data_IF_728451410896
#
_entry.id   IF_728451410896
#
_cell.length_a   1.000
_cell.length_b   1.000
_cell.length_c   1.000
_cell.angle_alpha   90.00
_cell.angle_beta   90.00
_cell.angle_gamma   90.00
#
_symmetry.space_group_name_H-M   'P 1'
#
loop_
_entity.id
_entity.type
_entity.pdbx_description
1 polymer ?
#
# COMPACT_ATOMS: atom_id res chain seq x y z
N UNK A 1 -7.76 -27.79 -41.13
CA UNK A 1 -7.36 -27.62 -39.49
C UNK A 1 -6.73 -26.78 -39.25
N UNK A 2 -6.47 -25.38 -38.90
CA UNK A 2 -5.27 -24.60 -38.33
C UNK A 2 -5.38 -24.92 -37.05
N UNK A 3 -4.51 -25.92 -36.50
CA UNK A 3 -4.38 -26.23 -35.20
C UNK A 3 -3.92 -24.27 -34.88
N UNK A 4 -4.44 -23.83 -34.28
CA UNK A 4 -3.72 -22.58 -33.40
C UNK A 4 -2.45 -23.15 -32.72
N UNK A 5 -1.65 -23.33 -32.94
CA UNK A 5 -0.01 -23.27 -31.95
C UNK A 5 0.14 -21.75 -31.34
N UNK A 6 -0.99 -22.11 -30.07
CA UNK A 6 -0.75 -21.11 -29.13
C UNK A 6 0.54 -20.85 -29.05
N UNK A 7 1.77 -20.21 -29.79
CA UNK A 7 3.04 -19.41 -29.19
C UNK A 7 2.81 -19.58 -28.13
N UNK A 8 3.47 -19.97 -26.95
CA UNK A 8 3.72 -19.83 -25.66
C UNK A 8 5.18 -18.81 -25.54
N UNK A 9 4.45 -17.67 -25.50
CA UNK A 9 5.41 -16.82 -25.20
C UNK A 9 6.41 -16.76 -24.29
N UNK A 10 7.48 -17.06 -24.46
CA UNK A 10 8.21 -17.57 -23.79
C UNK A 10 8.85 -16.13 -23.08
N UNK A 11 8.67 -16.27 -21.76
CA UNK A 11 9.14 -15.21 -20.66
C UNK A 11 10.63 -14.80 -21.18
N UNK A 12 11.19 -13.41 -21.57
CA UNK A 12 12.14 -13.00 -21.86
C UNK A 12 12.79 -12.27 -19.67
N UNK A 13 14.02 -12.64 -19.65
CA UNK A 13 14.82 -12.03 -18.56
C UNK A 13 14.88 -10.24 -19.33
N UNK A 14 14.61 -9.45 -18.45
CA UNK A 14 14.29 -8.10 -18.19
C UNK A 14 14.95 -7.59 -17.21
N UNK A 15 15.45 -8.47 -16.76
CA UNK A 15 16.48 -8.41 -15.07
C UNK A 15 15.39 -7.92 -14.12
N UNK A 16 14.17 -8.66 -14.38
CA UNK A 16 13.38 -8.24 -12.98
C UNK A 16 12.96 -9.72 -12.78
N UNK A 17 13.68 -10.08 -11.46
CA UNK A 17 14.10 -11.90 -11.65
C UNK A 17 12.53 -12.06 -11.47
N UNK A 18 12.01 -11.75 -10.33
CA UNK A 18 10.80 -12.06 -9.34
C UNK A 18 9.88 -11.89 -10.64
N UNK A 19 9.06 -11.12 -10.82
CA UNK A 19 7.84 -10.86 -12.21
C UNK A 19 8.90 -12.27 -13.66
N UNK A 20 10.02 -12.30 -13.88
CA UNK A 20 9.95 -13.33 -14.50
C UNK A 20 10.23 -14.73 -14.42
N UNK A 21 10.48 -15.08 -12.93
CA UNK A 21 10.53 -16.11 -12.28
C UNK A 21 9.38 -16.71 -12.70
N UNK A 22 8.41 -15.66 -11.91
CA UNK A 22 7.28 -16.37 -11.96
C UNK A 22 6.45 -16.64 -13.08
N UNK A 23 6.18 -16.28 -14.21
CA UNK A 23 5.94 -16.30 -15.28
C UNK A 23 6.82 -17.44 -15.95
N UNK A 24 7.99 -17.78 -15.76
CA UNK A 24 9.01 -18.98 -16.52
C UNK A 24 8.25 -20.14 -15.25
N UNK A 25 8.43 -20.14 -14.13
CA UNK A 25 7.45 -21.02 -13.47
C UNK A 25 6.42 -21.82 -13.26
N UNK A 26 5.68 -20.61 -14.57
CA UNK A 26 4.19 -20.92 -14.47
C UNK A 26 4.03 -21.80 -15.47
N UNK A 27 4.69 -21.31 -17.00
CA UNK A 27 5.40 -22.03 -18.35
C UNK A 27 5.91 -23.51 -17.83
N UNK A 28 6.87 -23.55 -17.35
CA UNK A 28 7.43 -25.17 -16.62
C UNK A 28 6.50 -26.22 -16.35
N UNK A 29 5.43 -25.40 -15.12
CA UNK A 29 4.36 -26.16 -14.86
C UNK A 29 3.05 -26.40 -15.63
N UNK A 30 3.07 -25.69 -16.51
CA UNK A 30 2.05 -25.95 -17.86
C UNK A 30 2.54 -27.08 -18.54
N UNK A 31 4.02 -26.81 -18.73
CA UNK A 31 4.48 -28.36 -19.92
C UNK A 31 4.42 -29.15 -18.92
N UNK A 32 4.63 -29.12 -17.94
CA UNK A 32 4.86 -30.33 -16.80
C UNK A 32 6.69 -31.19 -16.50
N UNK A 33 7.48 -29.82 -17.03
CA UNK A 33 8.57 -29.43 -16.64
C UNK A 33 9.12 -29.37 -15.23
N UNK A 34 8.72 -28.66 -14.36
CA UNK A 34 9.12 -28.18 -13.40
C UNK A 34 9.88 -28.84 -12.21
N UNK A 35 9.07 -30.40 -12.23
CA UNK A 35 9.98 -31.25 -11.48
C UNK A 35 11.08 -31.67 -11.54
N UNK A 36 11.63 -31.53 -13.11
CA UNK A 36 13.01 -31.68 -13.32
C UNK A 36 14.01 -30.24 -12.69
N UNK A 37 13.78 -29.04 -12.47
CA UNK A 37 14.21 -28.17 -11.63
C UNK A 37 14.31 -27.89 -10.55
N UNK A 38 13.17 -28.81 -9.73
CA UNK A 38 13.49 -28.99 -8.42
C UNK A 38 14.14 -30.18 -8.03
N UNK A 39 14.17 -31.21 -8.59
CA UNK A 39 14.24 -32.54 -8.26
C UNK A 39 16.31 -32.38 -8.60
N UNK A 40 16.09 -31.77 -10.01
CA UNK A 40 17.43 -32.02 -10.86
C UNK A 40 17.50 -33.22 -11.82
N UNK A 41 18.37 -33.35 -12.97
CA UNK A 41 18.85 -34.40 -13.50
C UNK A 41 20.03 -34.63 -12.55
N UNK A 42 20.44 -35.93 -12.52
CA UNK A 42 20.99 -36.82 -12.02
C UNK A 42 21.56 -37.71 -13.23
N UNK A 43 22.81 -38.02 -13.85
CA UNK A 43 23.91 -38.80 -14.03
C UNK A 43 24.01 -40.18 -13.52
N UNK A 44 23.62 -40.83 -13.57
CA UNK A 44 23.59 -42.54 -12.90
C UNK A 44 25.55 -42.32 -13.43
N UNK A 45 25.53 -43.29 -12.50
CA UNK A 45 27.32 -43.39 -11.60
C UNK A 45 27.71 -44.01 -13.09
N UNK A 46 28.75 -43.80 -13.70
CA UNK A 46 29.67 -45.06 -14.92
C UNK A 46 29.60 -46.23 -14.53
N UNK A 47 29.13 -47.39 -14.57
CA UNK A 47 29.21 -48.91 -14.54
C UNK A 47 27.73 -49.29 -13.91
N UNK A 48 27.04 -48.56 -13.41
CA UNK A 48 25.55 -49.24 -12.73
C UNK A 48 24.68 -49.67 -13.46
N UNK A 49 24.71 -51.25 -13.87
CA UNK A 49 24.23 -52.37 -14.16
C UNK A 49 22.00 -51.39 -14.08
N UNK A 50 21.69 -50.96 -14.92
CA UNK A 50 20.65 -50.13 -15.50
C UNK A 50 19.62 -51.70 -15.69
N UNK A 51 18.40 -51.14 -15.61
CA UNK A 51 17.52 -52.49 -15.87
C UNK A 51 17.09 -51.49 -17.33
N UNK A 52 16.39 -52.23 -18.13
CA UNK A 52 15.58 -51.07 -19.42
C UNK A 52 14.73 -50.39 -19.37
N UNK A 53 14.19 -50.30 -17.62
CA UNK A 53 13.04 -49.55 -17.69
C UNK A 53 13.41 -48.87 -17.16
N UNK A 54 14.82 -48.72 -16.28
CA UNK A 54 15.50 -47.63 -15.59
C UNK A 54 16.26 -46.37 -16.46
N UNK A 55 16.83 -47.60 -17.26
CA UNK A 55 17.14 -46.64 -18.62
C UNK A 55 16.76 -45.56 -19.58
N UNK A 56 15.17 -46.18 -19.44
CA UNK A 56 14.58 -45.04 -19.90
C UNK A 56 13.64 -44.49 -19.12
N UNK A 57 13.60 -44.23 -17.94
CA UNK A 57 13.29 -43.62 -17.18
C UNK A 57 14.41 -42.46 -17.47
N UNK A 58 16.29 -42.71 -16.76
CA UNK A 58 16.82 -41.84 -16.77
C UNK A 58 17.15 -40.78 -18.45
N UNK A 59 16.38 -41.36 -19.42
CA UNK A 59 16.83 -41.00 -20.64
C UNK A 59 15.68 -39.91 -20.81
N UNK A 60 14.47 -40.40 -20.62
CA UNK A 60 13.29 -39.40 -19.97
C UNK A 60 13.55 -37.98 -19.20
N UNK A 61 14.16 -38.55 -18.21
CA UNK A 61 14.89 -37.37 -17.51
C UNK A 61 15.74 -36.24 -17.87
N UNK A 62 16.72 -37.14 -18.96
CA UNK A 62 17.40 -36.41 -19.77
C UNK A 62 16.99 -34.86 -20.19
N UNK A 63 15.91 -35.95 -21.30
CA UNK A 63 15.35 -35.50 -22.15
C UNK A 63 14.33 -34.19 -21.76
N UNK A 64 13.80 -33.94 -20.69
CA UNK A 64 13.31 -33.14 -20.11
C UNK A 64 14.47 -31.94 -19.94
N UNK A 65 15.14 -32.58 -19.33
CA UNK A 65 16.12 -31.35 -18.30
C UNK A 65 16.73 -30.58 -19.83
N UNK A 66 17.05 -31.34 -21.49
CA UNK A 66 17.47 -30.61 -22.09
C UNK A 66 16.35 -29.21 -22.49
N UNK A 67 15.42 -30.06 -22.70
CA UNK A 67 14.05 -28.96 -22.83
C UNK A 67 13.43 -27.75 -21.74
N UNK A 68 13.90 -27.91 -20.68
CA UNK A 68 14.22 -26.96 -19.64
C UNK A 68 14.90 -26.18 -20.19
N UNK A 69 16.46 -26.43 -19.96
CA UNK A 69 17.60 -25.35 -20.75
C UNK A 69 17.34 -25.08 -21.99
N UNK A 70 16.63 -25.22 -23.09
CA UNK A 70 15.86 -24.64 -23.89
C UNK A 70 15.46 -23.53 -24.07
N UNK A 71 14.72 -24.06 -23.10
CA UNK A 71 13.30 -22.87 -22.25
C UNK A 71 14.36 -21.66 -21.80
N UNK A 72 15.15 -21.93 -20.86
CA UNK A 72 15.78 -20.66 -20.29
C UNK A 72 16.73 -20.34 -20.92
N UNK A 73 17.45 -21.02 -21.98
CA UNK A 73 18.75 -20.22 -22.64
C UNK A 73 17.51 -19.50 -23.81
N UNK A 74 16.53 -19.97 -24.30
CA UNK A 74 15.54 -18.81 -25.38
C UNK A 74 15.04 -17.73 -24.49
N UNK A 75 15.01 -17.67 -23.37
CA UNK A 75 14.65 -16.71 -22.53
C UNK A 75 15.89 -15.53 -21.83
N UNK A 76 17.28 -16.03 -21.88
CA UNK A 76 18.00 -15.15 -21.53
C UNK A 76 19.16 -14.73 -22.37
N UNK A 77 19.06 -13.26 -22.27
CA UNK A 77 20.37 -12.16 -23.25
C UNK A 77 21.42 -12.71 -23.01
N UNK A 78 22.19 -12.81 -24.37
CA UNK A 78 24.09 -13.27 -24.09
C UNK A 78 24.63 -13.00 -23.10
N UNK A 79 24.42 -11.53 -22.87
CA UNK A 79 25.19 -11.27 -21.31
C UNK A 79 24.80 -12.03 -20.39
N UNK A 80 23.73 -12.31 -19.80
CA UNK A 80 23.03 -13.23 -18.63
C UNK A 80 23.83 -14.72 -18.89
N UNK A 81 23.50 -15.03 -20.09
CA UNK A 81 23.91 -16.52 -20.35
C UNK A 81 25.58 -16.87 -20.55
N UNK A 82 26.20 -15.60 -20.66
CA UNK A 82 27.60 -16.03 -20.29
C UNK A 82 28.18 -15.74 -18.77
N UNK A 83 27.16 -15.11 -18.39
CA UNK A 83 27.51 -14.84 -16.86
C UNK A 83 27.65 -15.78 -15.98
N UNK A 84 26.75 -16.84 -16.51
CA UNK A 84 26.63 -18.92 -16.00
C UNK A 84 27.56 -19.59 -16.42
N UNK A 85 28.72 -19.74 -15.58
CA UNK A 85 29.64 -20.61 -15.46
C UNK A 85 29.69 -22.16 -16.01
N UNK A 86 28.43 -22.75 -14.98
CA UNK A 86 28.15 -24.24 -14.76
C UNK A 86 26.59 -24.01 -15.43
N UNK A 87 26.59 -24.72 -16.59
CA UNK A 87 25.35 -25.43 -16.98
C UNK A 87 25.06 -26.85 -17.51
N UNK A 88 25.69 -27.77 -16.53
CA UNK A 88 25.42 -28.90 -16.74
C UNK A 88 23.98 -29.73 -16.68
N UNK A 89 23.09 -29.15 -15.65
CA UNK A 89 21.73 -29.72 -15.74
C UNK A 89 20.83 -28.03 -15.30
N UNK A 90 19.47 -28.08 -15.84
CA UNK A 90 18.39 -27.07 -15.51
C UNK A 90 18.32 -26.44 -14.15
N UNK A 91 18.65 -27.25 -13.53
CA UNK A 91 18.29 -26.69 -11.94
C UNK A 91 19.90 -26.02 -11.51
N UNK A 92 20.91 -26.44 -12.40
CA UNK A 92 22.28 -25.56 -11.61
C UNK A 92 22.11 -24.05 -12.58
N UNK A 93 21.50 -23.83 -13.30
CA UNK A 93 21.04 -22.70 -14.59
C UNK A 93 19.98 -21.79 -13.54
N UNK A 94 18.96 -22.69 -13.09
CA UNK A 94 17.88 -22.16 -12.29
C UNK A 94 18.63 -21.35 -11.05
N UNK A 95 19.12 -22.29 -11.00
CA UNK A 95 19.47 -22.10 -8.94
C UNK A 95 20.54 -20.60 -9.27
N UNK A 96 21.94 -20.87 -10.51
CA UNK A 96 22.19 -19.66 -10.73
C UNK A 96 22.10 -18.50 -11.07
N UNK A 97 20.63 -18.57 -11.71
CA UNK A 97 20.03 -16.72 -11.92
C UNK A 97 19.66 -16.51 -10.59
N UNK A 98 18.48 -17.18 -10.12
CA UNK A 98 17.99 -17.36 -8.40
C UNK A 98 18.78 -16.72 -7.84
N UNK A 99 19.91 -16.90 -7.51
CA UNK A 99 21.71 -16.50 -6.97
C UNK A 99 22.01 -14.89 -6.98
N UNK A 100 22.09 -14.80 -8.55
CA UNK A 100 22.43 -13.50 -8.72
C UNK A 100 21.50 -12.37 -9.48
N UNK A 101 20.44 -13.16 -9.25
CA UNK A 101 18.99 -11.47 -9.77
C UNK A 101 17.95 -11.88 -8.98
N UNK A 102 17.86 -13.10 -8.16
CA UNK A 102 16.81 -13.06 -7.08
C UNK A 102 17.31 -12.17 -5.85
N UNK A 103 18.04 -11.26 -6.00
CA UNK A 103 18.52 -10.13 -5.18
C UNK A 103 18.84 -10.80 -3.89
N UNK A 104 19.69 -10.42 -2.94
CA UNK A 104 19.97 -11.06 -1.67
C UNK A 104 19.00 -11.58 -0.66
N UNK A 105 18.62 -12.30 -0.83
CA UNK A 105 17.25 -12.89 0.08
C UNK A 105 16.96 -12.11 1.70
N UNK A 106 18.66 -11.88 1.95
CA UNK A 106 19.07 -10.71 3.15
C UNK A 106 18.67 -9.43 3.22
N UNK A 107 18.65 -8.89 1.91
CA UNK A 107 18.42 -7.25 1.42
C UNK A 107 16.73 -7.28 1.64
N UNK A 108 16.11 -8.58 0.40
CA UNK A 108 14.86 -8.46 0.74
C UNK A 108 14.06 -8.74 1.65
N UNK A 109 15.04 -9.36 2.86
CA UNK A 109 14.44 -9.89 4.58
C UNK A 109 14.68 -7.82 5.20
N UNK A 110 16.05 -7.41 4.66
CA UNK A 110 16.21 -6.71 5.68
C UNK A 110 15.00 -5.20 5.16
N UNK A 111 14.77 -5.25 3.96
CA UNK A 111 13.62 -4.37 3.14
C UNK A 111 12.32 -4.13 3.66
N UNK A 112 11.81 -5.89 3.88
CA UNK A 112 10.43 -6.12 4.48
C UNK A 112 10.60 -6.04 5.76
N UNK A 113 11.80 -6.05 6.71
CA UNK A 113 11.65 -6.28 8.18
C UNK A 113 11.40 -4.21 8.38
N UNK A 114 12.41 -3.38 7.32
CA UNK A 114 12.22 -2.18 7.63
C UNK A 114 10.93 -1.80 7.47
N UNK A 115 10.05 -2.00 5.82
CA UNK A 115 8.97 -1.77 6.11
C UNK A 115 8.03 -2.62 7.11
N UNK A 116 7.81 -3.44 7.82
CA UNK A 116 7.10 -3.87 8.56
C UNK A 116 7.33 -2.74 10.09
N UNK A 117 8.77 -2.23 10.44
CA UNK A 117 9.17 -1.01 11.67
C UNK A 117 8.54 0.12 11.00
N UNK A 118 8.35 0.39 9.66
CA UNK A 118 7.82 1.76 9.52
C UNK A 118 6.37 1.48 9.54
N UNK A 119 5.67 0.43 9.58
CA UNK A 119 3.80 0.02 9.17
C UNK A 119 3.29 -0.04 11.13
N UNK A 120 4.69 -0.79 11.69
CA UNK A 120 4.25 -0.66 13.16
C UNK A 120 4.50 0.48 14.09
N UNK A 121 4.85 1.52 13.08
CA UNK A 121 5.57 2.92 13.53
C UNK A 121 4.49 4.18 13.21
N UNK A 122 3.94 3.58 12.13
CA UNK A 122 2.42 4.45 11.82
C UNK A 122 1.87 4.83 12.79
N UNK A 123 1.70 6.04 13.15
CA UNK A 123 0.49 7.00 13.71
C UNK A 123 0.15 8.30 13.22
N UNK A 124 -1.12 8.61 13.04
CA UNK A 124 -1.73 9.96 12.46
C UNK A 124 -1.11 11.09 13.47
N UNK A 125 -1.00 11.97 12.54
CA UNK A 125 -0.65 13.18 12.80
C UNK A 125 -1.57 14.08 13.55
N UNK A 126 -1.63 14.95 14.53
CA UNK A 126 -2.48 15.75 15.07
C UNK A 126 -3.29 16.74 14.41
N UNK A 127 -2.71 17.22 13.20
CA UNK A 127 -3.45 17.74 12.32
C UNK A 127 -3.50 17.49 10.82
N UNK A 128 -3.43 15.97 10.68
CA UNK A 128 -3.75 15.24 9.20
C UNK A 128 -4.95 14.91 8.96
N UNK A 129 -5.48 14.76 8.24
CA UNK A 129 -6.82 14.35 7.65
C UNK A 129 -7.22 12.73 7.56
N UNK A 130 -8.03 12.43 7.53
CA UNK A 130 -7.96 10.52 7.69
C UNK A 130 -8.16 10.22 6.19
N UNK A 131 -8.28 10.76 5.24
CA UNK A 131 -7.81 10.30 3.99
C UNK A 131 -6.26 10.42 3.87
N UNK A 132 -5.49 11.49 3.74
CA UNK A 132 -4.12 11.46 3.65
C UNK A 132 -3.23 10.77 4.89
N UNK A 133 -4.04 10.33 5.79
CA UNK A 133 -3.64 8.92 6.81
C UNK A 133 -3.37 7.46 6.54
N UNK A 134 -4.91 7.34 5.57
CA UNK A 134 -4.96 6.37 5.17
C UNK A 134 -4.00 6.07 3.66
N UNK A 135 -4.06 6.90 2.85
CA UNK A 135 -3.48 6.90 1.61
C UNK A 135 -2.10 6.66 1.96
N UNK A 136 -1.23 7.13 3.45
CA UNK A 136 0.20 6.79 3.81
C UNK A 136 -0.44 5.42 3.93
N UNK A 137 -1.10 4.38 4.77
CA UNK A 137 -1.42 3.03 5.18
C UNK A 137 -1.42 2.04 4.27
N UNK A 138 -1.95 2.65 3.49
CA UNK A 138 -2.29 2.11 2.00
C UNK A 138 -0.79 2.23 1.02
N UNK A 139 -0.26 3.25 1.12
CA UNK A 139 1.02 3.10 0.19
C UNK A 139 2.11 2.30 1.00
N UNK A 140 2.00 1.67 2.04
CA UNK A 140 2.90 1.17 3.27
C UNK A 140 2.36 -0.34 3.23
N UNK A 141 1.40 -0.75 3.41
CA UNK A 141 0.60 -1.92 3.29
C UNK A 141 0.89 -2.74 1.70
N UNK A 142 0.75 -1.41 0.71
CA UNK A 142 1.05 -2.24 -1.22
C UNK A 142 2.40 -2.55 -0.91
N UNK A 143 3.03 -1.77 -0.27
CA UNK A 143 4.75 -2.26 -0.03
C UNK A 143 5.12 -3.83 0.32
N UNK A 144 4.36 -3.84 1.84
CA UNK A 144 4.64 -4.93 2.21
C UNK A 144 3.97 -6.07 1.18
N UNK A 145 2.79 -5.85 0.81
CA UNK A 145 2.75 -6.67 -0.28
C UNK A 145 2.99 -7.24 -1.43
N UNK A 146 3.46 -6.62 -1.81
CA UNK A 146 4.38 -6.54 -3.77
C UNK A 146 5.99 -6.85 -2.86
N UNK A 147 6.31 -6.88 -1.56
CA UNK A 147 7.51 -7.76 -1.20
C UNK A 147 7.39 -8.69 -1.02
N UNK A 148 6.22 -9.57 -1.01
CA UNK A 148 6.13 -10.75 -0.51
C UNK A 148 5.10 -11.08 0.36
N UNK A 149 4.70 -9.98 1.27
CA UNK A 149 4.44 -10.32 2.86
C UNK A 149 2.92 -10.57 3.12
N UNK A 150 2.40 -11.88 3.88
CA UNK A 150 1.23 -11.58 3.19
C UNK A 150 0.26 -10.99 5.28
N UNK A 151 -0.17 -10.13 4.78
CA UNK A 151 -1.03 -9.37 5.60
C UNK A 151 -2.66 -9.66 5.68
N UNK A 152 -3.28 -10.14 6.38
CA UNK A 152 -4.65 -10.19 6.63
C UNK A 152 -5.28 -8.91 6.52
N UNK A 153 -6.30 -8.14 6.20
CA UNK A 153 -7.42 -7.75 6.55
C UNK A 153 -7.28 -6.66 7.50
N UNK A 154 -7.64 -7.66 8.17
CA UNK A 154 -8.36 -7.58 9.49
C UNK A 154 -6.90 -6.90 10.74
N UNK A 155 -5.48 -7.61 10.26
CA UNK A 155 -4.70 -6.51 11.15
C UNK A 155 -4.42 -5.29 10.19
N UNK A 156 -4.34 -4.89 9.15
CA UNK A 156 -4.63 -3.72 8.61
C UNK A 156 -5.40 -2.45 9.54
N UNK A 157 -6.54 -3.23 9.62
CA UNK A 157 -8.01 -2.64 10.90
C UNK A 157 -7.24 -2.22 11.68
N UNK A 158 -6.82 -3.01 12.44
CA UNK A 158 -6.51 -3.38 13.98
C UNK A 158 -5.65 -2.34 14.12
N UNK A 159 -4.35 -2.62 12.78
CA UNK A 159 -3.62 -1.30 13.02
C UNK A 159 -4.12 0.51 12.61
N UNK A 160 -5.03 0.53 11.98
CA UNK A 160 -5.50 1.49 11.72
C UNK A 160 -6.30 2.49 13.15
N UNK A 161 -7.14 1.55 13.56
CA UNK A 161 -7.69 1.54 14.96
C UNK A 161 -6.82 2.12 16.22
N UNK A 162 -5.44 1.53 16.23
CA UNK A 162 -4.61 1.31 17.34
C UNK A 162 -3.88 2.82 17.07
N UNK A 163 -3.43 3.06 15.48
CA UNK A 163 -2.50 4.17 15.89
C UNK A 163 -3.47 5.74 14.87
N UNK A 164 -4.84 5.68 15.53
CA UNK A 164 -5.58 6.77 15.68
C UNK A 164 -5.44 7.87 16.22
N UNK A 165 -5.37 9.41 16.35
CA UNK A 165 -4.89 10.29 17.29
C UNK A 165 -6.27 10.02 18.98
N UNK A 166 -6.06 10.53 19.52
CA UNK A 166 -6.54 10.91 20.57
C UNK A 166 -8.45 11.46 20.48
N UNK A 167 -8.27 12.41 19.27
CA UNK A 167 -9.70 12.78 19.08
C UNK A 167 -10.66 11.52 17.92
N UNK A 168 -10.07 10.86 17.90
CA UNK A 168 -10.75 9.71 17.42
C UNK A 168 -11.51 8.86 18.41
N UNK A 169 -10.70 8.13 19.65
CA UNK A 169 -10.77 7.61 20.77
C UNK A 169 -12.42 7.26 21.08
N UNK A 170 -12.98 7.62 21.21
CA UNK A 170 -14.80 7.53 21.18
C UNK A 170 -15.25 6.70 19.92
N UNK A 171 -14.59 7.19 19.01
CA UNK A 171 -15.30 6.61 17.52
C UNK A 171 -14.57 4.93 17.63
N UNK A 172 -12.92 5.22 18.30
CA UNK A 172 -12.66 3.30 18.09
C UNK A 172 -13.17 2.84 18.92
N UNK A 173 -13.32 3.28 20.10
CA UNK A 173 -14.37 2.37 21.18
C UNK A 173 -15.60 1.72 20.77
N UNK A 174 -16.61 3.00 20.20
CA UNK A 174 -17.80 2.26 19.58
C UNK A 174 -17.83 1.53 18.46
N UNK A 175 -17.07 1.44 17.80
CA UNK A 175 -16.25 0.19 16.70
C UNK A 175 -15.92 -0.59 17.18
N UNK A 176 -14.86 -0.70 18.75
CA UNK A 176 -14.93 -2.26 18.96
C UNK A 176 -15.85 -2.44 19.86
N UNK A 177 -16.63 -1.77 19.97
CA UNK A 177 -17.75 -2.53 21.20
C UNK A 177 -18.67 -2.92 20.06
N UNK A 178 -19.24 -2.01 19.25
CA UNK A 178 -20.79 -2.22 17.87
C UNK A 178 -20.13 -3.36 16.71
N UNK A 179 -18.94 -3.00 16.39
CA UNK A 179 -18.62 -3.55 15.61
C UNK A 179 -17.86 -5.08 15.35
N UNK A 180 -18.14 -6.37 14.80
CA UNK A 180 -17.01 -7.47 14.38
C UNK A 180 -15.83 -6.89 13.60
N UNK A 181 -14.64 -6.73 14.02
CA UNK A 181 -13.34 -6.60 13.37
C UNK A 181 -12.85 -7.39 12.70
N UNK A 182 -12.98 -8.66 12.60
CA UNK A 182 -12.75 -9.50 11.87
C UNK A 182 -13.76 -9.17 10.50
N UNK A 183 -14.96 -8.36 10.41
CA UNK A 183 -15.90 -8.75 9.28
C UNK A 183 -15.81 -6.75 8.60
N UNK A 184 -14.54 -6.34 9.07
CA UNK A 184 -14.68 -5.10 8.88
C UNK A 184 -13.78 -4.70 7.29
N UNK A 185 -14.55 -4.21 6.26
CA UNK A 185 -13.03 -4.17 5.73
C UNK A 185 -12.42 -2.95 5.51
N UNK A 186 -11.49 -2.55 5.12
CA UNK A 186 -10.71 -1.15 5.05
C UNK A 186 -11.62 0.07 4.56
N UNK A 187 -12.26 -0.23 3.46
CA UNK A 187 -13.03 0.75 3.01
C UNK A 187 -14.13 1.17 3.99
N UNK A 188 -14.95 0.27 4.42
CA UNK A 188 -16.00 0.52 5.54
C UNK A 188 -15.36 1.62 6.30
N UNK A 189 -14.59 1.18 6.89
CA UNK A 189 -13.58 1.41 8.30
C UNK A 189 -13.53 3.07 7.63
N UNK A 190 -12.95 3.55 6.54
CA UNK A 190 -12.40 4.85 5.75
C UNK A 190 -13.53 6.06 5.72
N UNK A 191 -14.89 5.02 5.36
CA UNK A 191 -15.51 5.96 5.28
C UNK A 191 -16.50 6.02 6.64
N UNK A 192 -16.52 5.12 7.46
CA UNK A 192 -16.81 5.39 9.18
C UNK A 192 -16.58 6.54 9.51
N UNK A 193 -15.12 6.41 9.15
CA UNK A 193 -13.86 7.45 9.97
C UNK A 193 -13.88 8.99 9.14
N UNK A 194 -14.41 8.50 8.36
CA UNK A 194 -14.32 10.51 7.17
C UNK A 194 -15.37 11.23 7.65
N UNK A 195 -16.98 10.23 7.12
CA UNK A 195 -18.36 10.65 8.33
C UNK A 195 -18.10 11.24 10.00
N UNK A 196 -16.95 10.76 10.67
CA UNK A 196 -16.92 10.93 12.42
C UNK A 196 -15.89 12.74 11.75
N UNK A 197 -15.51 12.69 11.19
CA UNK A 197 -14.09 13.85 10.57
C UNK A 197 -15.24 15.15 10.28
N UNK A 198 -16.20 14.78 9.35
CA UNK A 198 -17.15 15.76 8.73
C UNK A 198 -18.12 16.13 10.18
N UNK A 199 -18.63 15.52 10.84
CA UNK A 199 -19.55 15.64 11.95
C UNK A 199 -18.23 16.68 12.97
N UNK A 200 -17.21 15.89 13.25
CA UNK A 200 -16.20 16.91 14.18
C UNK A 200 -16.33 18.18 13.55
N UNK A 201 -15.10 18.56 12.57
CA UNK A 201 -15.37 19.85 11.88
C UNK A 201 -16.56 20.73 11.84
N UNK A 202 -17.70 20.16 11.60
CA UNK A 202 -19.20 20.95 11.98
C UNK A 202 -18.96 21.70 13.15
N UNK A 203 -18.89 20.81 14.50
CA UNK A 203 -18.93 21.49 15.63
C UNK A 203 -18.08 22.40 16.07
N UNK A 204 -16.58 22.24 15.66
CA UNK A 204 -15.79 23.19 15.98
C UNK A 204 -15.69 24.30 15.14
N UNK A 205 -16.26 24.32 13.38
CA UNK A 205 -16.37 25.90 13.50
C UNK A 205 -17.99 26.29 13.73
N UNK A 206 -18.85 25.68 14.93
CA UNK A 206 -20.28 25.91 15.19
C UNK A 206 -19.54 26.56 16.70
N UNK A 207 -18.60 26.18 17.53
CA UNK A 207 -18.15 26.58 18.67
C UNK A 207 -17.58 27.90 18.20
N UNK A 208 -15.96 27.88 17.13
CA UNK A 208 -15.44 29.08 16.51
C UNK A 208 -16.67 30.43 16.50
N UNK A 209 -17.63 30.14 15.64
CA UNK A 209 -18.57 31.21 15.01
C UNK A 209 -19.65 31.78 16.42
N UNK A 210 -19.74 30.44 17.50
CA UNK A 210 -20.15 31.03 18.83
C UNK A 210 -19.15 31.72 19.95
N UNK A 211 -18.08 31.77 19.99
CA UNK A 211 -17.23 32.44 20.93
C UNK A 211 -16.91 33.92 19.93
N UNK A 212 -16.48 33.82 18.80
CA UNK A 212 -16.36 34.94 18.19
C UNK A 212 -18.21 35.91 18.20
N UNK A 213 -18.83 35.21 18.25
CA UNK A 213 -20.35 35.65 18.62
C UNK A 213 -20.60 36.49 20.29
N UNK A 214 -19.70 36.21 21.13
CA UNK A 214 -19.47 36.15 22.13
C UNK A 214 -18.49 37.52 22.55
N UNK A 215 -17.53 37.44 21.73
CA UNK A 215 -16.43 38.32 21.83
C UNK A 215 -17.27 39.73 21.20
N UNK A 216 -18.07 39.58 20.26
CA UNK A 216 -19.01 41.17 19.73
C UNK A 216 -19.67 41.64 20.65
N UNK A 217 -20.45 40.77 21.29
CA UNK A 217 -21.45 40.86 22.42
C UNK A 217 -20.58 41.60 23.43
N UNK A 218 -19.36 41.27 23.64
CA UNK A 218 -18.38 41.93 24.92
C UNK A 218 -17.94 43.58 24.41
N UNK A 219 -17.88 43.55 23.29
CA UNK A 219 -17.11 44.88 22.66
C UNK A 219 -18.06 46.22 22.85
N UNK A 220 -19.19 45.98 23.27
CA UNK A 220 -20.34 47.08 23.10
C UNK A 220 -21.12 47.06 24.09
N UNK A 221 -20.18 47.57 24.84
CA UNK A 221 -21.24 48.28 26.20
C UNK A 221 -20.19 49.75 26.65
N UNK A 222 -20.21 50.63 25.88
CA UNK A 222 -19.34 52.14 25.88
C UNK A 222 -21.02 53.02 26.33
N UNK A 223 -20.91 53.48 27.60
CA UNK A 223 -22.21 54.07 28.59
C UNK A 223 -22.50 55.14 27.92
N UNK A 224 -23.55 55.79 27.53
CA UNK A 224 -23.76 57.19 26.97
C UNK A 224 -25.28 57.09 27.79
N UNK A 225 -25.56 58.09 29.10
CA UNK A 225 -26.55 58.03 29.73
C UNK A 225 -26.75 59.30 30.33
N UNK A 226 -26.55 60.78 29.91
CA UNK A 226 -26.45 62.01 31.11
C UNK A 226 -28.08 62.66 30.26
N UNK A 227 -28.81 62.73 31.28
CA UNK A 227 -29.97 63.07 31.51
C UNK A 227 -30.06 64.52 31.29
N UNK A 228 -30.30 65.68 30.27
CA UNK A 228 -30.61 67.16 30.79
C UNK A 228 -31.92 67.29 29.92
N UNK A 229 -33.06 67.65 31.63
CA UNK A 229 -33.68 68.21 31.61
C UNK A 229 -33.59 69.66 31.08
N UNK A 230 -34.82 70.24 30.09
CA UNK A 230 -34.68 72.07 30.00
C UNK A 230 -35.95 71.70 29.35
N UNK A 231 -36.84 72.52 29.79
CA UNK A 231 -38.20 72.65 29.51
C UNK A 231 -38.29 74.29 29.26
N UNK A 232 -39.01 74.59 28.05
CA UNK A 232 -38.78 75.93 27.25
C UNK A 232 -39.62 76.37 26.20
N UNK A 233 -40.20 76.93 26.75
CA UNK A 233 -41.63 77.31 25.24
C UNK A 233 -41.17 78.47 24.87
N UNK A 234 -41.42 78.83 23.70
CA UNK A 234 -41.34 79.85 22.59
C UNK A 234 -41.72 80.20 21.22
N UNK A 235 -42.60 80.64 21.13
CA UNK A 235 -43.44 80.75 19.75
C UNK A 235 -43.12 82.16 19.37
N UNK A 236 -43.28 82.33 17.72
CA UNK A 236 -42.76 83.27 17.18
C UNK A 236 -41.39 84.41 16.60
N UNK A 237 -40.96 83.84 15.10
CA UNK A 237 -40.86 84.99 14.58
C UNK A 237 -40.41 86.26 14.61
N UNK A 238 -38.97 87.15 14.70
CA UNK A 238 -38.94 88.26 14.49
C UNK A 238 -37.61 88.27 13.18
N UNK A 239 -37.97 88.82 11.93
CA UNK A 239 -36.73 89.18 11.44
C UNK A 239 -36.31 90.55 11.18
N UNK A 240 -34.81 90.56 11.78
CA UNK A 240 -34.21 92.05 11.57
C UNK A 240 -32.80 92.41 11.23
N UNK A 241 -32.43 92.57 9.76
CA UNK A 241 -31.09 92.22 9.26
C UNK A 241 -30.61 93.65 10.16
N UNK A 242 -30.10 94.00 10.82
CA UNK A 242 -28.89 95.22 11.82
C UNK A 242 -27.88 94.02 12.42
N UNK A 243 -26.98 94.57 12.53
CA UNK A 243 -25.34 95.78 12.01
C UNK A 243 -24.33 95.26 13.04
N UNK A 244 -23.25 95.95 11.91
CA UNK A 244 -22.04 95.63 12.57
C UNK A 244 -21.62 96.68 13.52
N UNK A 245 -20.98 95.58 14.97
CA UNK A 245 -19.79 96.40 15.42
C UNK A 245 -19.46 95.60 16.36
#
# INVERSE_FOLDING_TARGET
>A
MNEDKTYTKIPHFDGHHDHWSEMMENLLKEKGLWGVVERGHVEPIEGTLLTDNQQALVEESRVRDHQVKHYLFQALDRNVFEQILDRSTAKIIWTALKKKYGGNDKVKKALRNALRRDFEMLEMKKEEKIDDYFDRVMAVWNKLISNGEQMSEVKIVETILRTLTDRFTYVVVSIEESKDIENISVDELQSILNLHEQKFNRFKKEEDDQVLKVEDRFGTRGRGSFRGRGRGRGRSSFNKALVEC
#
